data_IF_071196212508
#
_entry.id   IF_071196212508
#
_cell.length_a   1.000
_cell.length_b   1.000
_cell.length_c   1.000
_cell.angle_alpha   90.00
_cell.angle_beta   90.00
_cell.angle_gamma   90.00
#
_symmetry.space_group_name_H-M   'P 1'
#
loop_
_entity.id
_entity.type
_entity.pdbx_description
1 polymer ?
#
# COMPACT_ATOMS: atom_id res chain seq x y z
N UNK A 1 13.73 1.07 12.12
CA UNK A 1 12.68 1.68 12.24
C UNK A 1 11.33 1.32 12.72
N UNK A 2 10.70 0.86 11.91
CA UNK A 2 9.22 0.56 11.86
C UNK A 2 8.83 -1.07 12.71
N UNK A 3 10.18 -1.87 12.41
CA UNK A 3 10.49 -3.09 12.09
C UNK A 3 10.46 -3.00 13.81
N UNK A 4 11.57 -2.18 14.25
CA UNK A 4 11.86 -2.07 15.82
C UNK A 4 10.77 -2.18 16.79
N UNK A 5 9.28 -1.87 16.62
CA UNK A 5 9.04 -1.25 17.71
C UNK A 5 7.22 -2.40 16.84
N UNK A 6 7.28 -3.21 16.24
CA UNK A 6 6.17 -4.31 16.40
C UNK A 6 5.15 -4.47 17.71
N UNK A 7 4.15 -4.98 17.37
CA UNK A 7 3.56 -5.38 18.79
C UNK A 7 2.25 -6.58 18.29
N UNK A 8 2.02 -7.00 19.44
CA UNK A 8 0.94 -8.56 18.99
C UNK A 8 -0.26 -7.72 19.17
N UNK A 9 -1.42 -8.41 17.58
CA UNK A 9 -2.61 -8.30 17.89
C UNK A 9 -2.55 -6.93 17.11
N UNK A 10 -1.92 -6.25 16.24
CA UNK A 10 -1.68 -5.73 15.33
C UNK A 10 -1.61 -5.59 14.34
N UNK A 11 -2.00 -6.09 13.35
CA UNK A 11 -1.01 -6.13 11.65
C UNK A 11 -0.73 -4.96 11.16
N UNK A 12 0.47 -5.12 11.45
CA UNK A 12 1.28 -3.67 10.87
C UNK A 12 1.11 -2.57 11.83
N UNK A 13 0.92 -2.42 13.29
CA UNK A 13 1.25 -1.86 14.25
C UNK A 13 1.88 -0.28 13.85
N UNK A 14 3.41 -0.39 13.49
CA UNK A 14 3.98 0.64 12.91
C UNK A 14 3.99 0.69 11.61
N UNK A 15 3.48 1.45 10.81
CA UNK A 15 3.55 1.93 9.19
C UNK A 15 4.74 2.89 8.75
N UNK A 16 5.08 2.39 7.76
CA UNK A 16 6.09 3.30 7.00
C UNK A 16 5.17 3.93 5.72
N UNK A 17 4.65 5.27 5.42
CA UNK A 17 3.95 5.69 5.42
C UNK A 17 3.68 5.94 3.01
N UNK A 18 3.14 5.88 2.70
CA UNK A 18 3.00 6.17 1.00
C UNK A 18 3.75 7.47 0.59
N UNK A 19 4.28 7.64 -0.43
CA UNK A 19 5.25 8.90 -0.70
C UNK A 19 4.34 9.85 -0.55
N UNK A 20 5.56 10.99 0.24
CA UNK A 20 4.47 11.97 0.63
C UNK A 20 4.98 13.16 -0.25
N UNK A 21 4.16 14.15 -0.15
CA UNK A 21 4.15 15.56 -1.09
C UNK A 21 5.20 15.55 -2.16
N UNK A 22 6.06 15.61 -2.33
CA UNK A 22 6.98 15.90 -3.90
C UNK A 22 7.60 14.52 -3.91
N UNK A 23 7.12 13.08 -3.16
CA UNK A 23 7.22 11.85 -3.55
C UNK A 23 6.23 11.57 -3.58
N UNK A 24 5.07 11.68 -3.55
CA UNK A 24 3.51 11.46 -4.20
C UNK A 24 3.61 11.66 -5.71
N UNK A 25 4.39 10.55 -6.56
CA UNK A 25 4.52 10.89 -7.93
C UNK A 25 4.65 9.45 -8.02
N UNK A 26 4.85 9.16 -9.17
CA UNK A 26 5.21 7.55 -9.84
C UNK A 26 7.24 7.33 -8.83
N UNK A 27 7.95 7.59 -9.05
CA UNK A 27 9.32 7.10 -8.78
C UNK A 27 9.76 7.58 -7.23
N UNK A 28 8.71 8.58 -6.83
CA UNK A 28 8.35 8.43 -5.35
C UNK A 28 7.77 7.21 -4.53
N UNK A 29 6.79 6.22 -5.00
CA UNK A 29 5.72 5.44 -5.05
C UNK A 29 6.51 4.17 -4.97
N UNK A 30 6.87 3.90 -6.13
CA UNK A 30 7.69 3.23 -6.31
C UNK A 30 8.96 2.78 -5.42
N UNK A 31 10.16 3.57 -5.05
CA UNK A 31 10.87 3.65 -4.46
C UNK A 31 9.99 3.16 -3.13
N UNK A 32 9.16 4.12 -2.20
CA UNK A 32 8.49 4.12 -1.29
C UNK A 32 7.97 2.52 -1.00
N UNK A 33 7.59 1.67 -1.93
CA UNK A 33 6.80 0.68 -1.76
C UNK A 33 7.84 -0.53 -1.90
N UNK A 34 8.72 -0.33 -2.90
CA UNK A 34 10.05 -1.42 -2.92
C UNK A 34 10.88 -1.23 -1.65
N UNK A 35 10.86 -0.26 -1.14
CA UNK A 35 11.48 -0.33 0.40
C UNK A 35 10.88 -1.18 1.43
N UNK A 36 9.77 -0.48 1.52
CA UNK A 36 8.36 -1.49 2.36
C UNK A 36 8.23 -2.82 1.76
N UNK A 37 8.23 -3.43 0.88
CA UNK A 37 8.05 -4.69 -0.11
C UNK A 37 9.48 -5.61 1.29
N UNK A 38 10.69 -4.73 1.01
CA UNK A 38 12.20 -5.55 1.24
C UNK A 38 11.92 -5.33 2.66
N UNK A 39 11.62 -4.24 3.35
CA UNK A 39 12.48 -4.43 4.85
C UNK A 39 10.95 -4.84 5.84
N UNK A 40 10.02 -4.51 5.09
CA UNK A 40 8.30 -4.81 5.86
C UNK A 40 7.40 -6.08 5.49
N UNK A 41 6.28 -5.68 5.34
CA UNK A 41 5.16 -6.54 4.54
C UNK A 41 4.16 -5.63 4.14
N UNK A 42 4.38 -5.67 2.94
CA UNK A 42 3.50 -4.56 1.20
C UNK A 42 2.49 -5.25 1.88
N UNK A 43 2.10 -6.33 2.12
CA UNK A 43 0.38 -6.96 2.29
C UNK A 43 -0.31 -6.28 3.39
N UNK A 44 0.26 -5.68 3.86
CA UNK A 44 -0.13 -5.56 5.75
C UNK A 44 -0.12 -3.54 5.10
N UNK A 45 0.14 -3.02 4.44
CA UNK A 45 0.29 -1.33 4.41
C UNK A 45 -0.92 -0.90 4.44
N UNK A 46 -0.88 0.41 4.89
CA UNK A 46 -2.69 0.79 5.20
C UNK A 46 -2.56 1.48 3.61
N UNK A 47 -1.87 2.08 2.66
CA UNK A 47 -2.32 2.24 1.24
C UNK A 47 -2.21 3.62 1.02
N UNK A 48 -2.90 4.19 0.43
CA UNK A 48 -2.78 5.71 -0.11
C UNK A 48 -3.57 6.90 0.84
N UNK A 49 -3.18 7.80 0.64
CA UNK A 49 -4.03 8.92 0.89
C UNK A 49 -3.54 10.24 0.12
N UNK A 50 -4.30 10.90 -0.10
CA UNK A 50 -4.44 12.50 -0.82
C UNK A 50 -3.26 13.41 -0.32
N UNK A 51 -3.81 13.87 0.93
CA UNK A 51 -3.08 14.64 1.83
C UNK A 51 -3.25 16.28 1.09
N UNK A 52 -4.19 16.38 0.39
CA UNK A 52 -4.66 17.44 -0.66
C UNK A 52 -6.00 17.98 0.02
N UNK A 53 -5.59 19.35 -0.15
CA UNK A 53 -7.12 20.32 0.03
C UNK A 53 -7.86 20.83 -1.32
N UNK A 54 -7.56 19.81 -2.35
CA UNK A 54 -8.56 19.21 -3.51
C UNK A 54 -9.60 18.78 -3.53
N UNK A 55 -11.20 18.90 -3.97
CA UNK A 55 -11.88 17.96 -4.02
C UNK A 55 -11.51 16.85 -5.41
N UNK A 56 -10.79 17.34 -5.98
CA UNK A 56 -9.93 16.14 -7.31
C UNK A 56 -9.05 16.05 -7.00
N UNK A 57 -8.54 15.61 -5.94
CA UNK A 57 -7.03 14.96 -5.83
C UNK A 57 -7.92 13.80 -5.61
N UNK A 58 -9.34 12.72 -5.63
CA UNK A 58 -9.18 11.78 -5.15
C UNK A 58 -8.23 10.55 -6.67
N UNK A 59 -8.21 11.09 -7.75
CA UNK A 59 -7.38 10.53 -8.80
C UNK A 59 -5.91 10.15 -8.72
N UNK A 60 -5.80 11.00 -6.93
CA UNK A 60 -4.36 10.34 -6.83
C UNK A 60 -4.22 9.16 -6.27
N UNK A 61 -5.22 8.50 -5.65
CA UNK A 61 -5.90 7.02 -5.63
C UNK A 61 -5.82 6.16 -6.43
N UNK A 62 -6.51 7.02 -7.64
CA UNK A 62 -6.75 5.63 -9.03
C UNK A 62 -4.79 5.84 -9.57
N UNK A 63 -3.93 6.59 -9.49
CA UNK A 63 -2.63 6.80 -9.93
C UNK A 63 -1.72 5.87 -9.00
N UNK A 64 -2.10 5.46 -7.43
CA UNK A 64 -1.73 5.05 -6.88
C UNK A 64 -1.85 3.40 -6.97
N UNK A 65 -3.16 3.29 -6.99
CA UNK A 65 -3.41 2.11 -7.70
C UNK A 65 -3.11 1.27 -9.07
N UNK A 66 -2.72 1.94 -9.68
CA UNK A 66 -2.07 1.46 -11.40
C UNK A 66 -0.96 1.30 -11.03
N UNK A 67 -0.14 2.18 -10.43
CA UNK A 67 1.75 1.82 -10.11
C UNK A 67 1.25 0.53 -9.04
N UNK A 68 0.67 0.25 -7.78
CA UNK A 68 0.86 -0.61 -7.19
C UNK A 68 0.65 -2.24 -8.07
N UNK A 69 -0.79 -2.14 -8.59
CA UNK A 69 -0.82 -3.07 -9.65
C UNK A 69 -0.15 -3.35 -10.94
N UNK A 70 0.86 -2.35 -11.54
CA UNK A 70 2.14 -2.53 -12.38
C UNK A 70 3.05 -3.46 -11.49
N UNK A 71 3.59 -2.95 -10.54
CA UNK A 71 4.51 -3.63 -9.71
C UNK A 71 4.48 -4.20 -9.21
N UNK A 72 2.98 -4.92 -8.76
CA UNK A 72 3.14 -6.23 -8.52
C UNK A 72 2.98 -7.33 -9.81
N UNK A 73 1.98 -6.64 -11.07
CA UNK A 73 1.78 -7.48 -11.98
C UNK A 73 3.50 -7.58 -12.62
N UNK A 74 4.15 -6.61 -12.93
CA UNK A 74 6.11 -7.29 -13.29
C UNK A 74 6.30 -8.01 -12.73
N UNK A 75 6.37 -8.09 -11.06
CA UNK A 75 7.23 -9.30 -10.28
C UNK A 75 6.27 -10.69 -10.83
N UNK A 76 5.34 -10.78 -11.02
CA UNK A 76 4.97 -11.95 -11.50
C UNK A 76 4.60 -12.47 -13.12
N UNK A 77 5.18 -11.31 -13.99
CA UNK A 77 5.32 -11.89 -15.19
C UNK A 77 7.12 -12.30 -15.58
N UNK A 78 8.07 -11.49 -14.49
CA UNK A 78 9.29 -12.81 -14.14
C UNK A 78 9.35 -13.43 -13.27
N UNK A 79 7.98 -14.05 -12.89
CA UNK A 79 8.51 -15.30 -12.13
C UNK A 79 9.17 -14.66 -10.61
N UNK A 80 8.65 -13.56 -10.05
CA UNK A 80 9.46 -13.12 -8.55
C UNK A 80 7.94 -13.20 -7.25
N UNK A 81 6.91 -13.48 -8.12
CA UNK A 81 5.79 -13.65 -7.44
C UNK A 81 4.61 -14.61 -8.43
N UNK A 82 4.09 -15.75 -7.24
CA UNK A 82 3.04 -16.76 -8.11
C UNK A 82 2.39 -16.04 -8.55
N UNK A 83 1.77 -16.24 -9.55
CA UNK A 83 0.64 -16.01 -10.48
C UNK A 83 -0.76 -16.76 -9.99
N UNK A 84 -0.60 -16.48 -8.85
CA UNK A 84 -2.33 -16.75 -7.76
C UNK A 84 -2.97 -15.32 -8.29
N UNK A 85 -3.91 -15.21 -9.19
CA UNK A 85 -5.15 -14.31 -8.78
C UNK A 85 -5.76 -13.98 -7.58
N UNK A 86 -6.28 -15.11 -7.03
CA UNK A 86 -6.98 -15.29 -5.75
C UNK A 86 -6.45 -14.26 -4.46
N UNK A 87 -4.59 -14.53 -4.49
CA UNK A 87 -4.20 -14.19 -3.54
C UNK A 87 -3.72 -12.58 -3.65
N UNK A 88 -3.72 -12.60 -4.93
CA UNK A 88 -2.97 -11.14 -5.92
C UNK A 88 -4.47 -9.97 -5.35
N UNK A 89 -5.52 -10.40 -6.10
CA UNK A 89 -6.35 -9.51 -5.63
C UNK A 89 -6.71 -9.04 -4.35
N UNK A 90 -6.98 -10.12 -3.50
CA UNK A 90 -7.00 -10.01 -1.90
C UNK A 90 -5.93 -9.47 -1.39
N UNK A 91 -4.91 -8.81 -1.90
CA UNK A 91 -3.66 -8.17 -1.36
C UNK A 91 -3.83 -6.65 -2.08
N UNK A 92 -3.96 -6.23 -3.29
CA UNK A 92 -4.29 -5.44 -3.71
C UNK A 92 -5.74 -5.02 -3.23
N UNK A 93 -6.77 -5.77 -3.14
CA UNK A 93 -7.60 -4.88 -2.07
C UNK A 93 -8.14 -4.12 -0.87
N UNK A 94 -6.93 -5.07 -0.02
CA UNK A 94 -6.68 -5.08 1.19
C UNK A 94 -5.59 -3.59 1.63
N UNK A 95 -4.69 -3.32 0.51
CA UNK A 95 -4.08 -2.17 0.60
C UNK A 95 -4.90 -1.07 -0.27
N UNK A 96 -5.64 -1.52 -0.87
CA UNK A 96 -6.91 -0.41 -1.70
C UNK A 96 -7.50 0.16 -0.78
N UNK A 97 -8.09 -0.70 0.22
CA UNK A 97 -9.08 -0.02 1.26
C UNK A 97 -9.06 -0.86 2.36
N UNK A 98 -8.97 -2.42 2.80
CA UNK A 98 -9.28 -3.01 4.26
C UNK A 98 -7.91 -2.93 4.77
N UNK A 99 -6.85 -2.75 5.13
CA UNK A 99 -6.02 -2.70 5.60
C UNK A 99 -6.03 -1.29 6.58
N UNK A 100 -6.70 -0.34 5.74
CA UNK A 100 -6.65 1.45 6.24
C UNK A 100 -7.69 1.34 7.14
N UNK A 101 -9.42 0.50 6.41
CA UNK A 101 -10.47 0.69 7.52
C UNK A 101 -10.17 -0.17 8.91
N UNK A 102 -10.00 -1.45 8.57
CA UNK A 102 -9.32 -2.36 10.11
C UNK A 102 -8.29 -1.84 10.40
N UNK A 103 -7.18 -0.85 10.30
CA UNK A 103 -6.23 -0.34 11.45
C UNK A 103 -7.01 1.02 11.57
N UNK A 104 -7.78 1.54 11.06
CA UNK A 104 -8.62 3.00 11.92
C UNK A 104 -9.62 2.51 12.42
N UNK A 105 -9.91 1.40 12.54
CA UNK A 105 -11.50 0.83 13.44
C UNK A 105 -12.53 1.47 12.79
N UNK A 106 -12.63 1.77 11.42
CA UNK A 106 -13.79 2.18 10.57
C UNK A 106 -15.01 1.04 10.75
N UNK A 107 -15.77 1.06 11.52
CA UNK A 107 -16.92 0.53 11.33
C UNK A 107 -18.25 1.50 10.65
N UNK A 108 -18.87 1.02 9.70
CA UNK A 108 -20.18 1.95 9.33
C UNK A 108 -20.94 1.31 10.67
N UNK A 109 -21.91 3.02 10.92
CA UNK A 109 -22.61 2.68 12.11
C UNK A 109 -24.20 2.51 10.96
#
# INVERSE_FOLDING_TARGET
>A
MCGNFQGGGVEGKIQFGSGWWFNDQKDGMERQMTQLAQLGLLSRFVGMLTDSRSFLSYTRHEYFRRILCQMIGQWVENGEAPADFDLLSRMVSDICYHNAKNYFGITHK
#
